data_IF_823249179974
#
_entry.id   IF_823249179974
#
_cell.length_a   1.000
_cell.length_b   1.000
_cell.length_c   1.000
_cell.angle_alpha   90.00
_cell.angle_beta   90.00
_cell.angle_gamma   90.00
#
_symmetry.space_group_name_H-M   'P 1'
#
loop_
_entity.id
_entity.type
_entity.pdbx_description
1 polymer ?
#
# COMPACT_ATOMS: atom_id res chain seq x y z
N UNK A 1 -4.24 -0.69 -10.98
CA UNK A 1 -3.86 -2.19 -9.26
C UNK A 1 -3.02 -1.68 -8.21
N UNK A 2 -2.65 -0.84 -8.48
CA UNK A 2 -1.33 0.14 -7.51
C UNK A 2 -1.41 0.40 -6.38
N UNK A 3 -2.87 0.75 -5.98
CA UNK A 3 -3.93 0.39 -4.61
C UNK A 3 -3.83 -0.36 -3.85
N UNK A 4 -4.05 -1.37 -4.53
CA UNK A 4 -4.13 -3.05 -3.88
C UNK A 4 -2.80 -3.32 -4.15
N UNK A 5 -1.82 -3.20 -4.91
CA UNK A 5 -0.61 -3.56 -5.04
C UNK A 5 0.38 -3.07 -3.30
N UNK A 6 -0.09 -1.66 -2.84
CA UNK A 6 0.30 -0.90 -1.67
C UNK A 6 -0.06 -1.49 -0.17
N UNK A 7 -1.39 -1.79 -0.46
CA UNK A 7 -2.31 -3.18 0.37
C UNK A 7 -1.49 -4.25 0.63
N UNK A 8 -1.07 -4.93 -0.16
CA UNK A 8 -0.59 -6.22 -0.56
C UNK A 8 0.67 -6.49 0.05
N UNK A 9 1.78 -5.48 0.08
CA UNK A 9 2.90 -5.20 0.17
C UNK A 9 3.47 -5.24 1.72
N UNK A 10 2.57 -4.20 2.31
CA UNK A 10 2.04 -4.09 3.91
C UNK A 10 1.89 -5.20 4.43
N UNK A 11 0.70 -6.09 4.07
CA UNK A 11 -0.02 -7.48 4.27
C UNK A 11 1.11 -8.16 4.54
N UNK A 12 2.00 -8.34 2.92
CA UNK A 12 2.90 -9.50 2.90
C UNK A 12 4.00 -9.70 3.60
N UNK A 13 4.54 -8.18 3.35
CA UNK A 13 5.98 -7.75 4.40
C UNK A 13 5.09 -7.96 5.70
N UNK A 14 4.33 -7.80 6.98
CA UNK A 14 4.22 -8.07 7.84
C UNK A 14 3.82 -9.75 8.29
N UNK A 15 3.41 -10.15 7.16
CA UNK A 15 3.37 -11.95 7.27
C UNK A 15 4.34 -12.70 7.05
N UNK A 16 5.53 -12.08 6.12
CA UNK A 16 6.79 -12.49 5.97
C UNK A 16 7.74 -12.25 7.86
N UNK A 17 7.58 -11.02 8.23
CA UNK A 17 8.18 -10.46 9.47
C UNK A 17 7.92 -11.36 10.84
N UNK A 18 6.48 -11.85 10.53
CA UNK A 18 6.21 -12.95 11.31
C UNK A 18 6.36 -14.22 11.33
N UNK A 19 6.83 -14.81 10.13
CA UNK A 19 7.29 -15.73 9.78
C UNK A 19 9.22 -15.89 10.34
N UNK A 20 9.68 -15.07 9.62
CA UNK A 20 11.31 -14.57 9.92
C UNK A 20 11.38 -14.70 11.06
N UNK A 21 10.70 -14.37 12.37
CA UNK A 21 10.85 -14.56 13.59
C UNK A 21 11.12 -15.63 14.14
N UNK A 22 11.24 -16.98 13.31
CA UNK A 22 11.22 -18.28 13.49
C UNK A 22 13.17 -18.77 13.31
N UNK A 23 12.84 -17.64 12.38
CA UNK A 23 14.88 -17.99 11.72
C UNK A 23 15.57 -17.26 12.63
N UNK A 24 15.28 -15.88 12.74
CA UNK A 24 16.14 -15.28 13.97
C UNK A 24 15.57 -14.03 14.70
N UNK A 25 15.67 -13.69 15.85
CA UNK A 25 15.00 -12.38 16.70
C UNK A 25 15.07 -10.80 16.03
N UNK A 26 16.18 -11.15 15.30
CA UNK A 26 16.26 -9.57 15.16
C UNK A 26 16.00 -9.86 13.28
N UNK A 27 15.47 -10.26 12.85
CA UNK A 27 15.41 -10.49 11.16
C UNK A 27 13.78 -9.58 11.03
N UNK A 28 12.57 -10.11 11.59
CA UNK A 28 11.39 -9.28 11.77
C UNK A 28 11.57 -7.64 11.29
N UNK A 29 12.75 -7.44 12.05
CA UNK A 29 12.58 -5.78 12.05
C UNK A 29 13.14 -5.54 10.83
N UNK A 30 14.46 -6.17 10.15
CA UNK A 30 15.09 -6.05 8.70
C UNK A 30 13.75 -6.12 7.45
N UNK A 31 13.00 -6.95 7.91
CA UNK A 31 11.56 -7.31 6.65
C UNK A 31 10.77 -6.35 7.08
N UNK A 32 10.78 -5.62 8.13
CA UNK A 32 9.05 -4.55 8.00
C UNK A 32 9.98 -3.01 7.09
N UNK A 33 11.33 -3.12 7.80
CA UNK A 33 11.79 -1.87 6.68
C UNK A 33 11.81 -2.06 5.56
N UNK A 34 12.43 -3.21 4.71
CA UNK A 34 12.66 -3.60 3.62
C UNK A 34 10.80 -3.31 2.99
N UNK A 35 10.11 -3.83 3.53
CA UNK A 35 8.46 -3.44 3.36
C UNK A 35 8.46 -2.25 3.44
N UNK A 36 8.22 -1.60 4.32
CA UNK A 36 7.83 0.06 4.36
C UNK A 36 8.94 0.53 3.05
N UNK A 37 10.32 0.56 2.97
CA UNK A 37 10.85 1.28 2.52
C UNK A 37 10.31 1.09 0.37
N UNK A 38 9.91 -0.89 0.00
CA UNK A 38 9.17 -0.66 -0.67
C UNK A 38 8.02 -0.17 -1.56
N UNK A 39 7.06 0.06 -0.12
CA UNK A 39 5.75 1.04 -0.67
C UNK A 39 6.06 2.16 -0.39
N UNK A 40 7.15 3.15 0.35
CA UNK A 40 7.66 3.93 -0.15
C UNK A 40 7.88 4.22 -1.28
N UNK A 41 8.54 3.38 -1.70
CA UNK A 41 9.05 3.76 -3.66
C UNK A 41 8.10 3.40 -4.61
N UNK A 42 7.16 2.87 -4.37
CA UNK A 42 5.96 2.66 -5.04
C UNK A 42 4.69 3.44 -5.25
N UNK A 43 4.99 4.68 -4.48
CA UNK A 43 3.87 5.65 -3.62
C UNK A 43 4.95 6.86 -4.69
N UNK A 44 6.14 6.63 -4.69
CA UNK A 44 6.89 7.88 -5.24
C UNK A 44 6.42 7.24 -6.63
N UNK A 45 6.55 6.45 -7.26
CA UNK A 45 5.94 5.63 -8.93
C UNK A 45 4.85 6.50 -9.34
N UNK A 46 3.54 6.39 -8.41
CA UNK A 46 2.53 6.93 -8.46
C UNK A 46 2.49 8.70 -8.56
N UNK A 47 3.34 9.13 -7.80
CA UNK A 47 3.54 10.71 -7.89
C UNK A 47 4.17 11.31 -9.46
N UNK A 48 5.00 10.47 -10.16
CA UNK A 48 5.65 11.01 -11.29
C UNK A 48 5.00 10.41 -12.69
N UNK A 49 3.86 9.67 -12.03
CA UNK A 49 2.99 9.20 -13.39
C UNK A 49 1.46 9.67 -13.37
N UNK A 50 1.67 11.06 -12.52
CA UNK A 50 0.37 12.12 -12.43
C UNK A 50 -0.07 13.21 -13.48
N UNK A 51 -0.42 13.28 -14.51
CA UNK A 51 -0.70 14.25 -15.35
C UNK A 51 -1.71 15.11 -14.59
N UNK A 52 -1.33 16.40 -14.85
CA UNK A 52 -1.97 17.14 -13.48
C UNK A 52 -3.77 17.41 -13.93
N UNK A 53 -4.40 16.66 -12.91
CA UNK A 53 -5.89 16.82 -12.23
C UNK A 53 -6.44 15.87 -12.37
N UNK A 54 -7.15 15.68 -11.04
CA UNK A 54 -8.43 15.49 -10.32
C UNK A 54 -8.61 13.84 -10.08
N UNK A 55 -7.49 12.81 -10.26
CA UNK A 55 -7.62 11.34 -9.75
C UNK A 55 -6.59 11.11 -10.32
N UNK A 56 -5.62 10.29 -9.33
CA UNK A 56 -4.49 9.65 -9.94
C UNK A 56 -4.39 8.16 -10.21
N UNK A 57 -5.39 7.92 -9.16
CA UNK A 57 -5.59 5.86 -9.63
C UNK A 57 -6.57 5.56 -8.58
N UNK A 58 -7.85 4.70 -9.41
CA UNK A 58 -9.22 3.98 -8.90
C UNK A 58 -8.74 2.82 -9.31
N UNK A 59 -9.89 1.99 -8.23
CA UNK A 59 -9.78 0.65 -8.41
C UNK A 59 -11.19 0.83 -7.48
N UNK A 60 -11.98 -0.51 -8.61
CA UNK A 60 -13.22 -1.29 -7.90
C UNK A 60 -13.11 -2.37 -8.40
N UNK A 61 -13.95 -2.69 -6.78
CA UNK A 61 -14.88 -4.44 -7.13
C UNK A 61 -15.63 -4.67 -6.02
N UNK A 62 -16.63 -6.22 -6.76
CA UNK A 62 -17.44 -5.94 -5.55
C UNK A 62 -16.94 -6.54 -4.28
N UNK A 63 -17.71 -6.44 -3.74
CA UNK A 63 -17.40 -7.15 -2.35
C UNK A 63 -18.82 -8.00 -1.92
N UNK A 64 -19.99 -7.26 -1.70
CA UNK A 64 -21.19 -8.09 -1.69
C UNK A 64 -22.01 -6.95 -2.37
N UNK A 65 -22.34 -7.65 -3.94
CA UNK A 65 -23.67 -7.00 -4.65
C UNK A 65 -24.91 -7.40 -3.86
N UNK A 66 -25.34 -8.33 -3.28
CA UNK A 66 -26.71 -8.17 -2.47
C UNK A 66 -27.01 -7.01 -1.97
N UNK A 67 -26.06 -5.95 -1.28
CA UNK A 67 -25.88 -4.82 -0.57
C UNK A 67 -25.50 -3.67 -1.57
N UNK A 68 -24.91 -3.71 -2.61
CA UNK A 68 -24.43 -2.93 -3.87
C UNK A 68 -23.28 -2.32 -3.19
N UNK A 69 -22.75 -3.08 -2.38
CA UNK A 69 -21.61 -2.46 -1.35
C UNK A 69 -20.22 -3.58 -2.36
N UNK A 70 -19.24 -2.38 -2.90
CA UNK A 70 -17.77 -2.71 -3.94
C UNK A 70 -16.74 -2.29 -2.74
N UNK A 71 -15.42 -2.75 -2.91
CA UNK A 71 -14.07 -2.28 -2.50
C UNK A 71 -14.11 -1.14 -3.70
N UNK A 72 -13.98 0.22 -3.21
CA UNK A 72 -13.50 1.43 -4.07
C UNK A 72 -12.25 2.03 -3.45
N UNK A 73 -11.42 1.81 -4.36
CA UNK A 73 -9.94 2.60 -3.42
C UNK A 73 -10.26 3.77 -4.70
N UNK A 74 -10.17 5.04 -3.98
CA UNK A 74 -9.51 5.98 -5.16
C UNK A 74 -8.42 7.11 -4.55
N UNK A 75 -7.58 6.89 -4.91
CA UNK A 75 -6.13 8.32 -4.32
C UNK A 75 -6.45 9.50 -5.45
N UNK A 76 -6.15 10.69 -4.76
CA UNK A 76 -6.19 11.91 -5.02
C UNK A 76 -4.76 12.39 -4.35
N UNK A 77 -4.61 13.19 -5.02
CA UNK A 77 -3.17 14.49 -4.23
C UNK A 77 -3.04 14.28 -3.02
N UNK A 78 -4.27 14.68 -2.15
CA UNK A 78 -4.22 14.50 -0.80
C UNK A 78 -3.92 13.16 -0.49
N UNK A 79 -4.84 12.07 -0.86
CA UNK A 79 -4.44 11.03 -0.03
C UNK A 79 -3.20 9.89 -0.25
N UNK A 80 -2.19 10.30 -1.52
CA UNK A 80 -0.87 10.39 -1.48
C UNK A 80 -0.65 10.95 -0.52
N UNK A 81 -0.58 12.19 -0.21
CA UNK A 81 0.23 13.24 0.41
C UNK A 81 -0.11 12.26 2.32
N UNK A 82 -1.04 12.03 2.34
CA UNK A 82 -1.67 11.10 3.39
C UNK A 82 -0.74 9.83 3.82
N UNK A 83 -0.65 9.06 2.56
CA UNK A 83 -0.39 7.81 2.41
C UNK A 83 1.43 7.79 2.92
N UNK A 84 2.19 8.63 1.57
CA UNK A 84 3.83 9.11 2.15
C UNK A 84 3.66 9.31 3.28
N UNK A 85 2.91 10.38 4.22
CA UNK A 85 2.91 10.68 5.93
C UNK A 85 3.25 9.45 6.18
N UNK A 86 1.90 8.09 6.10
CA UNK A 86 1.99 7.10 7.37
C UNK A 86 3.50 5.69 6.38
N UNK A 87 3.42 6.16 5.35
CA UNK A 87 5.15 5.11 5.60
C UNK A 87 6.27 5.74 5.85
N UNK A 88 6.51 7.15 6.03
CA UNK A 88 7.20 7.93 6.71
C UNK A 88 7.69 8.10 8.28
N UNK A 89 5.94 7.74 8.84
CA UNK A 89 5.98 7.99 10.18
C UNK A 89 6.20 6.72 11.03
#
# INVERSE_FOLDING_TARGET
MILVTLIAVLFVGGLVAWFSERISPTMPRMVALIAVILDLLLMFSLLGAGDTGARVATFEADWIPRFGISFYFAADGLSILLLMLTAFL
#
